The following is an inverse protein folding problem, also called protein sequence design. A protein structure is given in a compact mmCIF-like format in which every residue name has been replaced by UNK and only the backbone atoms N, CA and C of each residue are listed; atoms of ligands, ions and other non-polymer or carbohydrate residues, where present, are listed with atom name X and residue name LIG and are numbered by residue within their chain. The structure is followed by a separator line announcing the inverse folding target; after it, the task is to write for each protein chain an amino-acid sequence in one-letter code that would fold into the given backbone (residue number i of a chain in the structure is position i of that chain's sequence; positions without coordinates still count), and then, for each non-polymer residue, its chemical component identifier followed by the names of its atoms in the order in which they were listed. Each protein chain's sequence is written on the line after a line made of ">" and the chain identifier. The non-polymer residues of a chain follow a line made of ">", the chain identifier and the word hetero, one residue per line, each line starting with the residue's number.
data_IF_027583328063
#
_entry.id   IF_027583328063
#
_cell.length_a   1.000
_cell.length_b   1.000
_cell.length_c   1.000
_cell.angle_alpha   90.00
_cell.angle_beta   90.00
_cell.angle_gamma   90.00
#
_symmetry.space_group_name_H-M   'P 1'
#
loop_
_entity.id
_entity.type
_entity.pdbx_description
1 polymer ?
#
# COMPACT_ATOMS: atom_id res chain seq x y z
N UNK A 1 4.61 -3.38 7.30
CA UNK A 1 3.69 -2.45 8.43
C UNK A 1 4.25 -2.47 10.07
N UNK A 2 5.16 -4.15 10.20
CA UNK A 2 6.35 -3.75 10.87
C UNK A 2 7.73 -2.86 10.89
N UNK A 3 7.59 -2.06 9.84
CA UNK A 3 8.12 -0.89 10.13
C UNK A 3 8.03 0.33 10.46
N UNK A 4 8.93 1.47 10.71
CA UNK A 4 8.98 2.89 11.19
C UNK A 4 7.54 3.84 11.52
N UNK A 5 7.11 3.93 10.08
CA UNK A 5 6.26 4.57 9.95
C UNK A 5 4.39 3.67 10.09
N UNK A 6 4.65 2.20 9.84
CA UNK A 6 3.56 1.29 9.96
C UNK A 6 3.58 1.28 10.96
N UNK A 7 4.28 0.86 11.86
CA UNK A 7 4.36 0.39 13.31
C UNK A 7 3.09 1.98 14.10
N UNK A 8 3.84 2.86 14.10
CA UNK A 8 3.30 4.21 14.87
C UNK A 8 2.19 4.13 13.84
N UNK A 9 1.45 4.39 12.81
CA UNK A 9 0.20 4.25 11.96
C UNK A 9 -0.78 3.09 13.05
N UNK A 10 -0.09 1.94 13.46
CA UNK A 10 -1.32 0.92 13.81
C UNK A 10 -1.22 1.52 15.22
N UNK A 11 -0.46 1.57 16.12
CA UNK A 11 -0.61 1.78 17.16
C UNK A 11 -1.60 3.07 17.42
N UNK A 12 -1.66 4.12 16.53
CA UNK A 12 -2.43 5.38 16.46
C UNK A 12 -3.53 4.76 16.02
N UNK A 13 -4.14 4.10 15.21
CA UNK A 13 -5.49 3.66 14.88
C UNK A 13 -5.89 2.83 15.99
N UNK A 14 -5.61 1.98 16.55
CA UNK A 14 -6.01 1.13 17.80
C UNK A 14 -6.34 2.18 18.53
N UNK A 15 -5.40 2.79 19.16
CA UNK A 15 -6.09 3.91 20.13
C UNK A 15 -7.36 5.00 19.88
N UNK A 16 -6.92 5.30 18.93
CA UNK A 16 -7.73 6.65 18.40
C UNK A 16 -9.33 5.77 17.98
N UNK A 17 -10.00 4.17 17.26
CA UNK A 17 -10.84 3.79 16.71
C UNK A 17 -10.88 2.68 17.23
N UNK A 18 -11.73 2.80 19.02
CA UNK A 18 -11.62 1.36 19.36
C UNK A 18 -12.48 -0.20 18.74
N UNK A 19 -13.29 0.69 17.72
CA UNK A 19 -14.09 -0.66 17.07
C UNK A 19 -12.76 -1.43 16.09
N UNK A 20 -12.08 -0.67 15.53
CA UNK A 20 -11.05 -1.02 14.21
C UNK A 20 -10.13 -2.69 14.76
N UNK A 21 -10.51 -2.90 13.33
CA UNK A 21 -9.43 -4.16 13.47
C UNK A 21 -8.31 -4.15 12.23
N UNK A 22 -7.47 -4.54 12.67
CA UNK A 22 -6.09 -4.86 12.15
C UNK A 22 -5.38 -5.91 11.16
N UNK A 23 -5.17 -6.15 10.47
CA UNK A 23 -4.56 -7.37 9.95
C UNK A 23 -2.98 -6.72 8.92
N UNK A 24 -1.80 -6.75 9.73
CA UNK A 24 -0.62 -6.68 9.80
C UNK A 24 -0.03 -7.40 9.03
N UNK A 25 -0.19 -7.30 7.75
CA UNK A 25 0.48 -8.57 6.62
C UNK A 25 2.03 -7.54 6.50
N UNK A 26 3.16 -8.49 6.70
CA UNK A 26 4.82 -7.82 6.96
C UNK A 26 5.53 -9.15 6.23
N UNK A 27 6.70 -9.28 5.25
CA UNK A 27 7.35 -10.12 5.02
C UNK A 27 8.45 -10.01 6.16
N UNK A 28 8.87 -8.87 7.01
CA UNK A 28 9.76 -9.19 8.06
C UNK A 28 11.20 -8.97 7.47
N UNK A 29 11.49 -8.01 6.62
CA UNK A 29 12.92 -8.10 5.74
C UNK A 29 13.58 -6.57 6.72
N UNK A 30 14.71 -6.70 6.15
CA UNK A 30 15.51 -5.96 7.02
C UNK A 30 15.14 -4.83 7.95
N UNK A 31 14.23 -3.87 7.52
CA UNK A 31 13.12 -2.91 8.23
C UNK A 31 12.64 -3.16 8.95
N UNK A 32 11.38 -4.38 9.03
CA UNK A 32 10.53 -5.31 9.79
C UNK A 32 10.96 -5.68 10.96
N UNK A 33 10.77 -5.25 12.20
CA UNK A 33 10.65 -5.45 13.86
C UNK A 33 9.49 -5.46 14.32
N UNK A 34 8.91 -6.66 14.05
CA UNK A 34 7.69 -7.62 15.29
C UNK A 34 7.72 -6.48 16.47
N UNK A 35 8.99 -6.52 17.06
CA UNK A 35 9.34 -5.97 18.67
C UNK A 35 8.37 -4.69 18.34
N UNK A 36 8.21 -4.53 17.88
CA UNK A 36 7.48 -2.39 17.80
C UNK A 36 6.48 -2.30 18.02
N UNK A 37 5.82 -3.83 17.52
CA UNK A 37 4.02 -3.91 17.67
C UNK A 37 3.69 -4.91 18.30
N UNK A 38 4.89 -5.73 19.06
CA UNK A 38 4.79 -7.08 19.98
C UNK A 38 3.33 -7.02 21.10
N UNK A 39 3.41 -5.84 21.91
CA UNK A 39 2.22 -5.14 22.53
C UNK A 39 1.00 -4.87 22.18
N UNK A 40 1.08 -4.66 20.86
CA UNK A 40 -0.49 -4.25 20.21
C UNK A 40 -0.78 -5.58 19.43
N UNK A 41 -0.43 -6.78 19.03
CA UNK A 41 -1.26 -7.46 18.63
C UNK A 41 -1.65 -8.62 19.91
N UNK A 42 -2.89 -8.35 19.89
CA UNK A 42 -3.69 -9.11 20.86
C UNK A 42 -4.72 -10.13 20.16
N UNK A 43 -4.23 -10.61 19.33
CA UNK A 43 -5.22 -11.62 17.92
C UNK A 43 -6.63 -11.05 18.52
N UNK A 44 -7.10 -10.30 18.74
CA UNK A 44 -8.73 -9.68 18.62
C UNK A 44 -8.77 -8.74 17.94
N UNK A 45 -8.16 -7.36 18.35
CA UNK A 45 -8.39 -6.15 17.72
C UNK A 45 -7.58 -6.31 16.41
N UNK A 46 -6.12 -6.68 16.75
CA UNK A 46 -4.79 -6.78 15.94
C UNK A 46 -3.96 -8.28 15.75
N UNK A 47 -3.90 -8.56 14.46
CA UNK A 47 -3.79 -10.06 13.93
C UNK A 47 -1.85 -9.52 13.23
N UNK A 48 -1.42 -10.58 13.03
CA UNK A 48 -0.46 -10.32 12.48
C UNK A 48 -0.25 -11.98 11.64
N UNK A 49 0.08 -11.23 10.11
CA UNK A 49 0.89 -12.36 9.25
C UNK A 49 1.92 -12.57 8.95
N UNK A 50 2.57 -13.18 8.58
CA UNK A 50 4.13 -13.08 8.23
C UNK A 50 3.89 -13.25 6.56
N UNK A 51 4.39 -12.44 5.84
CA UNK A 51 3.92 -12.97 4.15
C UNK A 51 4.05 -11.87 3.13
N UNK A 52 4.37 -12.25 1.67
CA UNK A 52 4.81 -11.38 0.91
C UNK A 52 3.78 -10.56 0.22
N UNK A 53 3.50 -9.77 0.08
CA UNK A 53 2.23 -8.83 -0.89
C UNK A 53 2.18 -9.46 -2.48
N UNK A 54 3.49 -9.75 -2.42
CA UNK A 54 3.54 -10.15 -4.23
C UNK A 54 3.18 -11.98 -4.10
N UNK A 55 2.60 -12.86 -2.94
CA UNK A 55 2.32 -13.90 -2.70
C UNK A 55 0.81 -13.53 -2.80
N UNK A 56 0.21 -13.68 -4.14
CA UNK A 56 -1.04 -13.64 -4.75
C UNK A 56 -2.23 -14.58 -3.99
N UNK A 57 -1.84 -16.19 -3.71
CA UNK A 57 -2.45 -17.05 -3.28
C UNK A 57 -2.84 -16.48 -1.54
N UNK A 58 -1.51 -16.26 -1.18
CA UNK A 58 -2.11 -15.54 0.11
C UNK A 58 -2.66 -14.10 0.29
N UNK A 59 -2.53 -13.37 -0.30
CA UNK A 59 -3.71 -11.78 -0.22
C UNK A 59 -4.80 -12.40 -0.91
N UNK A 60 -5.15 -13.62 -1.67
CA UNK A 60 -6.67 -13.52 -2.18
C UNK A 60 -7.40 -14.25 -0.60
N UNK A 61 -6.63 -15.13 -0.04
CA UNK A 61 -7.34 -15.90 0.95
C UNK A 61 -7.66 -14.86 2.36
N UNK A 62 -6.45 -13.89 2.37
CA UNK A 62 -6.50 -12.46 3.88
C UNK A 62 -7.65 -11.90 3.06
N UNK A 63 -7.62 -11.53 1.79
CA UNK A 63 -9.24 -10.88 1.48
C UNK A 63 -10.51 -11.68 1.99
N UNK A 64 -10.20 -12.65 1.32
CA UNK A 64 -11.71 -14.06 1.50
C UNK A 64 -11.89 -13.86 3.03
N UNK A 65 -10.86 -14.17 4.05
CA UNK A 65 -10.86 -14.20 5.28
C UNK A 65 -11.59 -13.41 5.81
N UNK A 66 -11.03 -12.05 5.93
CA UNK A 66 -11.17 -10.77 6.58
C UNK A 66 -12.24 -9.78 5.68
N UNK A 67 -12.60 -9.92 4.48
CA UNK A 67 -13.71 -8.99 3.88
C UNK A 67 -12.95 -7.18 4.35
N UNK A 68 -11.63 -7.24 4.30
CA UNK A 68 -11.26 -5.53 4.71
C UNK A 68 -12.03 -4.45 3.87
N UNK A 69 -12.28 -3.72 4.57
CA UNK A 69 -13.00 -2.41 4.26
C UNK A 69 -11.50 -1.54 3.15
N UNK A 70 -10.46 -1.45 4.65
CA UNK A 70 -9.52 -0.38 3.87
C UNK A 70 -8.13 -1.70 3.53
N UNK A 71 -7.62 -1.05 2.74
CA UNK A 71 -6.35 -1.78 2.37
C UNK A 71 -5.26 -0.30 2.51
N UNK A 72 -4.04 -0.38 3.42
CA UNK A 72 -3.23 0.74 3.56
C UNK A 72 -2.09 0.22 3.04
N UNK A 73 -1.22 0.13 1.82
CA UNK A 73 -0.04 -0.18 1.74
C UNK A 73 0.92 1.26 1.70
N UNK A 74 1.49 0.48 2.91
CA UNK A 74 2.77 1.04 3.22
C UNK A 74 4.00 0.12 2.99
N UNK A 75 4.03 -1.04 2.85
CA UNK A 75 4.99 -2.50 2.03
C UNK A 75 5.49 -1.41 0.55
N UNK A 76 6.72 -1.64 1.08
CA UNK A 76 8.07 -1.15 -0.21
C UNK A 76 9.48 -1.35 0.13
N UNK A 77 10.05 -1.24 -0.85
CA UNK A 77 11.75 -1.45 -0.75
C UNK A 77 11.83 0.50 -0.73
N UNK A 78 12.75 0.88 -0.13
CA UNK A 78 12.54 2.24 0.12
C UNK A 78 13.86 2.81 0.35
N UNK A 79 15.33 2.39 0.45
CA UNK A 79 16.60 2.68 0.23
C UNK A 79 16.78 2.94 -1.32
N UNK A 80 17.37 4.25 -1.44
CA UNK A 80 17.64 4.69 -2.60
C UNK A 80 19.16 4.13 -3.20
N UNK A 81 20.22 3.78 -1.77
CA UNK A 81 21.33 3.20 -1.98
C UNK A 81 20.78 1.79 -2.94
N UNK A 82 20.21 0.93 -2.06
CA UNK A 82 19.78 -0.29 -2.58
C UNK A 82 18.87 -0.30 -3.79
N UNK A 83 18.39 0.46 -4.00
CA UNK A 83 18.00 0.49 -5.20
C UNK A 83 18.48 0.72 -6.56
N UNK A 84 19.90 1.03 -6.42
CA UNK A 84 20.89 1.91 -7.48
C UNK A 84 21.97 -0.01 -7.86
N UNK A 85 21.94 -0.44 -6.66
CA UNK A 85 22.36 -1.71 -6.29
C UNK A 85 21.78 -3.34 -6.94
N UNK A 86 20.25 -2.98 -6.41
CA UNK A 86 19.27 -4.13 -6.98
C UNK A 86 18.14 -3.54 -7.18
N UNK A 87 17.56 -2.94 -8.59
CA UNK A 87 16.42 -2.05 -8.68
C UNK A 87 15.39 -3.65 -9.04
N UNK A 88 16.30 -4.49 -9.27
CA UNK A 88 14.77 -5.51 -9.40
C UNK A 88 14.38 -5.84 -8.14
N UNK A 89 14.75 -5.80 -7.29
CA UNK A 89 13.71 -6.14 -6.25
C UNK A 89 12.67 -4.78 -5.37
N UNK A 90 13.05 -3.63 -6.33
CA UNK A 90 12.10 -2.27 -6.15
C UNK A 90 11.11 -2.58 -7.14
N UNK A 91 11.12 -3.12 -7.89
CA UNK A 91 10.17 -3.53 -9.11
C UNK A 91 9.43 -4.44 -8.80
N UNK A 92 9.80 -5.41 -8.55
CA UNK A 92 9.39 -6.61 -7.83
C UNK A 92 8.05 -5.96 -6.72
N UNK A 93 9.06 -5.80 -5.33
CA UNK A 93 8.17 -5.21 -4.29
C UNK A 93 6.81 -4.41 -4.68
N UNK A 94 7.30 -3.02 -5.38
CA UNK A 94 6.90 -1.91 -5.35
C UNK A 94 5.66 -1.68 -6.45
N UNK A 95 6.28 -2.56 -7.68
CA UNK A 95 5.34 -2.22 -8.62
C UNK A 95 4.59 -3.50 -8.80
N UNK A 96 4.79 -4.54 -8.70
CA UNK A 96 4.18 -6.10 -8.97
C UNK A 96 3.25 -6.56 -7.34
N UNK A 97 3.97 -6.10 -6.49
CA UNK A 97 3.26 -6.13 -5.00
C UNK A 97 1.99 -5.25 -4.66
N UNK A 98 2.53 -3.82 -5.29
CA UNK A 98 1.07 -3.29 -5.30
C UNK A 98 -0.04 -3.56 -6.52
N UNK A 99 0.60 -3.99 -7.68
CA UNK A 99 -0.65 -4.30 -8.36
C UNK A 99 -0.97 -5.66 -8.06
N UNK A 100 -0.66 -6.28 -7.38
CA UNK A 100 -1.04 -7.59 -6.66
C UNK A 100 -2.02 -7.37 -5.24
N UNK A 101 -1.85 -6.22 -4.56
CA UNK A 101 -2.84 -6.02 -3.81
C UNK A 101 -4.46 -5.17 -4.21
N UNK A 102 -4.02 -4.52 -5.54
CA UNK A 102 -5.11 -3.31 -6.39
C UNK A 102 -5.89 -4.73 -6.73
N UNK A 103 -5.31 -5.61 -7.10
CA UNK A 103 -6.53 -7.16 -7.94
C UNK A 103 -6.86 -7.52 -6.87
N UNK A 104 -6.44 -8.19 -5.77
CA UNK A 104 -6.75 -8.84 -4.72
C UNK A 104 -7.89 -8.12 -4.20
N UNK A 105 -8.03 -6.47 -3.82
CA UNK A 105 -9.16 -5.60 -3.37
C UNK A 105 -9.90 -5.20 -4.04
N UNK A 106 -9.83 -5.37 -5.53
CA UNK A 106 -10.69 -5.22 -6.41
C UNK A 106 -11.67 -6.50 -6.76
N UNK A 107 -11.14 -7.28 -6.71
CA UNK A 107 -11.76 -9.49 -6.73
C UNK A 107 -12.43 -9.13 -5.71
N UNK A 108 -12.28 -8.79 -4.50
CA UNK A 108 -12.64 -8.52 -3.49
C UNK A 108 -13.98 -7.68 -2.84
N UNK A 109 -13.74 -6.63 -3.69
CA UNK A 109 -14.50 -5.27 -3.41
C UNK A 109 -15.81 -5.12 -4.56
N UNK A 110 -15.72 -5.39 -5.66
CA UNK A 110 -16.98 -5.80 -6.83
C UNK A 110 -18.11 -6.15 -6.61
N UNK A 111 -19.19 -5.97 -6.35
CA UNK A 111 -20.65 -6.41 -5.92
C UNK A 111 -21.14 -6.83 -7.52
N UNK A 112 -21.09 -6.14 -8.11
CA UNK A 112 -21.51 -6.25 -9.41
C UNK A 112 -21.06 -5.07 -10.76
N UNK A 113 -21.77 -5.47 -11.48
CA UNK A 113 -21.75 -3.98 -12.44
C UNK A 113 -22.86 -2.86 -13.33
N UNK A 114 -22.47 -1.81 -13.03
CA UNK A 114 -23.24 -1.07 -13.19
C UNK A 114 -24.10 -0.36 -14.69
N UNK A 115 -25.04 -0.26 -14.83
CA UNK A 115 -25.61 0.42 -16.26
C UNK A 115 -24.39 1.16 -17.42
N UNK A 116 -23.52 1.36 -16.74
CA UNK A 116 -22.26 2.92 -17.64
C UNK A 116 -21.59 1.93 -17.51
N UNK A 117 -21.27 -0.04 -17.09
CA UNK A 117 -20.68 -0.76 -17.80
C UNK A 117 -19.04 -0.83 -16.67
N UNK A 118 -19.11 0.22 -15.73
CA UNK A 118 -18.21 -0.34 -14.48
C UNK A 118 -18.54 -1.12 -13.53
N UNK A 119 -17.67 -1.29 -12.85
CA UNK A 119 -17.49 -2.00 -11.77
C UNK A 119 -18.69 -1.37 -10.76
N UNK A 120 -19.41 -1.91 -9.95
CA UNK A 120 -20.04 -1.56 -8.76
C UNK A 120 -19.14 -1.88 -7.44
N UNK A 121 -18.68 -0.94 -6.90
CA UNK A 121 -18.30 -1.17 -5.68
C UNK A 121 -18.94 -1.85 -4.10
N UNK A 122 -18.23 -2.59 -3.35
CA UNK A 122 -18.85 -2.15 -1.97
C UNK A 122 -19.02 -0.85 -1.47
N UNK A 123 -19.92 -0.96 -0.45
CA UNK A 123 -20.05 0.84 0.45
C UNK A 123 -18.78 0.96 1.49
N UNK A 124 -17.95 1.82 1.45
CA UNK A 124 -16.97 2.38 2.25
C UNK A 124 -16.11 1.55 1.81
N UNK A 125 -15.26 1.06 1.13
CA UNK A 125 -14.12 0.32 0.90
C UNK A 125 -12.95 1.82 0.31
N UNK A 126 -11.77 1.34 0.79
CA UNK A 126 -10.80 2.25 0.05
C UNK A 126 -9.36 1.50 0.00
N UNK A 127 -9.05 1.49 -1.00
CA UNK A 127 -7.24 1.52 -1.04
C UNK A 127 -6.54 2.80 -0.80
N UNK A 128 -5.33 2.55 -0.02
CA UNK A 128 -4.63 3.42 -0.09
C UNK A 128 -3.31 3.26 -0.15
N UNK A 129 -2.92 4.36 -1.41
CA UNK A 129 -1.28 4.08 -1.73
C UNK A 129 -0.57 5.05 -0.88
N UNK A 130 0.63 4.65 0.28
CA UNK A 130 1.52 5.48 0.64
C UNK A 130 2.81 5.66 -0.35
N UNK A 131 3.01 6.79 -0.70
CA UNK A 131 4.14 7.29 -1.92
C UNK A 131 4.72 7.77 -1.12
N UNK A 132 5.63 8.53 -1.80
CA UNK A 132 7.14 9.66 -1.44
C UNK A 132 7.10 10.29 -2.07
N UNK A 133 7.41 11.93 -1.74
CA UNK A 133 7.77 12.98 -2.62
C UNK A 133 8.49 13.58 -3.54
N UNK A 134 9.46 12.14 -3.33
CA UNK A 134 10.71 11.74 -4.33
C UNK A 134 10.25 11.66 -5.66
N UNK A 135 9.03 11.29 -5.72
CA UNK A 135 8.16 11.02 -7.13
C UNK A 135 8.12 12.06 -7.80
N UNK A 136 8.25 13.25 -7.53
CA UNK A 136 8.34 14.86 -7.83
C UNK A 136 9.97 15.33 -8.53
N UNK A 137 10.57 14.47 -8.03
CA UNK A 137 11.88 14.63 -8.25
C UNK A 137 13.00 15.53 -7.26
N UNK A 138 13.71 16.88 -7.46
CA UNK A 138 14.66 17.65 -6.64
C UNK A 138 14.07 19.01 -6.88
N UNK A 139 13.42 19.65 -5.27
CA UNK A 139 13.30 20.87 -5.56
C UNK A 139 14.62 21.48 -5.75
N UNK A 140 14.78 22.94 -5.62
CA UNK A 140 15.84 23.72 -5.82
C UNK A 140 15.84 24.52 -4.25
N UNK A 141 16.68 25.33 -4.42
CA UNK A 141 16.86 25.78 -2.87
C UNK A 141 15.93 26.99 -2.12
N UNK A 142 14.47 26.51 -3.29
CA UNK A 142 13.56 27.10 -2.28
C UNK A 142 12.09 26.74 -3.46
N UNK A 143 10.64 26.88 -3.06
CA UNK A 143 9.79 25.80 -3.10
C UNK A 143 9.00 24.98 -2.57
N UNK A 144 7.94 24.25 -3.12
CA UNK A 144 7.49 23.19 -2.42
C UNK A 144 6.60 22.27 -3.41
N UNK A 145 6.74 21.20 -3.59
CA UNK A 145 5.68 20.11 -4.05
C UNK A 145 4.42 20.31 -3.93
N UNK A 146 3.70 20.24 -4.96
CA UNK A 146 2.51 20.29 -5.37
C UNK A 146 1.60 19.27 -5.98
N UNK A 147 -0.30 18.99 -4.99
CA UNK A 147 -0.23 17.80 -6.35
C UNK A 147 -0.39 17.50 -7.86
N UNK A 148 -0.44 18.75 -8.38
CA UNK A 148 0.10 19.18 -9.86
C UNK A 148 1.44 19.30 -10.22
N UNK A 149 2.09 19.42 -9.91
CA UNK A 149 3.80 19.00 -9.69
C UNK A 149 3.95 17.89 -11.17
N UNK A 150 4.41 17.81 -12.01
CA UNK A 150 5.03 17.08 -13.05
C UNK A 150 5.69 15.53 -11.91
N UNK A 151 5.52 15.04 -12.63
CA UNK A 151 6.64 13.18 -11.87
C UNK A 151 7.59 13.75 -12.60
N UNK A 152 8.69 12.94 -11.94
CA UNK A 152 10.00 13.16 -12.25
C UNK A 152 11.15 12.88 -11.43
N UNK A 153 10.88 11.50 -11.24
CA UNK A 153 11.77 10.41 -10.48
C UNK A 153 13.12 10.40 -10.89
N UNK A 154 14.38 10.27 -9.66
CA UNK A 154 15.61 10.37 -10.36
C UNK A 154 16.30 9.22 -9.45
N UNK A 155 15.62 8.05 -9.16
CA UNK A 155 16.07 7.22 -9.11
C UNK A 155 15.34 5.81 -9.00
N UNK A 156 16.13 4.45 -9.00
CA UNK A 156 15.12 3.42 -9.65
C UNK A 156 14.25 2.67 -8.55
N UNK A 157 14.47 3.75 -6.78
CA UNK A 157 13.56 3.97 -5.84
C UNK A 157 12.33 4.66 -6.44
N UNK A 158 12.35 5.64 -6.58
CA UNK A 158 11.52 7.06 -6.73
C UNK A 158 10.65 6.53 -8.10
N UNK A 159 11.68 5.94 -9.44
CA UNK A 159 10.80 5.64 -10.44
C UNK A 159 10.06 4.61 -10.07
N UNK A 160 10.21 3.29 -9.21
CA UNK A 160 9.18 2.27 -8.55
C UNK A 160 8.26 2.76 -8.09
N UNK A 161 8.58 3.64 -7.08
CA UNK A 161 7.09 4.54 -6.65
C UNK A 161 6.31 4.94 -7.19
N UNK A 162 6.60 6.06 -8.58
CA UNK A 162 6.31 6.71 -9.41
C UNK A 162 5.19 5.46 -10.37
N UNK A 163 6.01 4.66 -10.71
CA UNK A 163 5.16 3.58 -11.05
C UNK A 163 4.09 2.81 -10.41
N UNK A 164 4.26 2.44 -8.99
CA UNK A 164 2.88 2.03 -7.96
C UNK A 164 1.87 3.17 -8.36
N UNK A 165 2.40 4.51 -8.10
CA UNK A 165 1.22 5.25 -7.91
C UNK A 165 0.56 5.45 -9.62
N UNK A 166 1.12 5.22 -10.53
CA UNK A 166 0.24 5.29 -12.11
C UNK A 166 -0.22 3.91 -12.27
N UNK A 167 -0.21 2.79 -11.31
CA UNK A 167 -1.16 1.58 -11.23
C UNK A 167 -2.05 2.29 -10.59
N UNK A 168 -1.99 2.71 -8.87
CA UNK A 168 -3.18 3.13 -8.57
C UNK A 168 -4.11 4.15 -9.43
N UNK A 169 -3.45 4.91 -9.90
CA UNK A 169 -4.33 6.21 -10.93
C UNK A 169 -4.63 5.16 -11.94
N UNK A 170 -4.40 4.37 -12.39
CA UNK A 170 -4.86 3.37 -13.70
C UNK A 170 -5.86 2.84 -13.55
N UNK A 171 -5.96 2.25 -12.15
CA UNK A 171 -7.00 1.42 -11.59
C UNK A 171 -8.02 1.78 -11.34
N UNK A 172 -8.06 3.16 -11.14
CA UNK A 172 -9.06 4.62 -10.61
C UNK A 172 -10.03 4.59 -12.08
N UNK A 173 -8.86 5.00 -12.75
CA UNK A 173 -9.54 5.59 -14.25
C UNK A 173 -10.16 4.19 -15.09
N UNK A 174 -9.88 3.42 -15.42
CA UNK A 174 -9.81 2.48 -15.67
C UNK A 174 -11.22 1.47 -15.34
N UNK A 175 -11.09 1.15 -13.77
CA UNK A 175 -12.29 0.59 -13.15
C UNK A 175 -13.18 1.37 -12.28
N UNK A 176 -12.79 2.46 -11.82
CA UNK A 176 -13.47 3.63 -11.05
C UNK A 176 -13.36 3.04 -9.89
N UNK A 177 -12.23 2.43 -9.59
CA UNK A 177 -11.72 1.90 -8.21
C UNK A 177 -11.49 2.70 -7.02
N UNK A 178 -12.45 2.79 -5.69
CA UNK A 178 -11.94 3.70 -4.92
C UNK A 178 -10.65 3.84 -3.96
N UNK A 179 -9.58 4.67 -4.63
CA UNK A 179 -8.23 4.80 -4.06
C UNK A 179 -7.98 6.04 -4.20
N UNK A 180 -7.02 6.20 -2.78
CA UNK A 180 -6.14 7.38 -2.41
C UNK A 180 -4.53 7.03 -2.58
N UNK A 181 -3.87 7.95 -3.07
CA UNK A 181 -2.82 7.75 -3.10
C UNK A 181 -1.75 9.42 -2.31
N UNK A 182 -0.77 8.87 -1.20
CA UNK A 182 -0.15 10.55 -1.13
C UNK A 182 1.60 9.76 -0.40
#
# INVERSE_FOLDING_TARGET
>A
AAGFIGANFIKYMLAKYPEIKIVVLDLLTYAGNLGTIAEDIDGERCEFVKGNICDRALTDELFAKYQFDYVVNFAAESHVDRSIENPQLFLVTNILGTQNLLDSARKAWVTGKAATGYPEWREGVRFHQVSTDEVYGSLGAEGYFHETTPLDPRSPYSASKTSADLFVQAYSETYKMPVIFI
#
